data_IF_157150546940
#
_entry.id   IF_157150546940
#
_cell.length_a   1.000
_cell.length_b   1.000
_cell.length_c   1.000
_cell.angle_alpha   90.00
_cell.angle_beta   90.00
_cell.angle_gamma   90.00
#
_symmetry.space_group_name_H-M   'P 1'
#
loop_
_entity.id
_entity.type
_entity.pdbx_description
1 polymer ?
#
# COMPACT_ATOMS: atom_id res chain seq x y z
N UNK A 1 4.76 -14.67 -16.32
CA UNK A 1 3.88 -13.54 -15.29
C UNK A 1 4.42 -13.46 -13.77
N UNK A 2 4.99 -11.90 -13.92
CA UNK A 2 6.05 -11.61 -12.27
C UNK A 2 5.04 -10.94 -11.09
N UNK A 3 5.31 -11.95 -10.02
CA UNK A 3 4.40 -12.16 -8.81
C UNK A 3 4.07 -10.85 -8.56
N UNK A 4 4.91 -9.49 -8.53
CA UNK A 4 4.74 -8.34 -8.28
C UNK A 4 3.35 -7.85 -9.17
N UNK A 5 2.73 -8.36 -10.30
CA UNK A 5 2.04 -7.58 -11.01
C UNK A 5 0.50 -8.29 -11.04
N UNK A 6 0.78 -9.37 -10.32
CA UNK A 6 -0.30 -10.36 -9.69
C UNK A 6 -0.71 -9.80 -8.34
N UNK A 7 -0.02 -9.29 -7.69
CA UNK A 7 -0.05 -8.63 -6.30
C UNK A 7 -0.89 -7.13 -6.84
N UNK A 8 -0.03 -6.63 -7.68
CA UNK A 8 -0.79 -5.11 -7.80
C UNK A 8 -1.96 -5.18 -8.59
N UNK A 9 -2.52 -6.34 -9.25
CA UNK A 9 -4.02 -6.56 -9.83
C UNK A 9 -4.78 -6.63 -8.16
N UNK A 10 -4.20 -7.34 -7.49
CA UNK A 10 -5.19 -7.62 -6.03
C UNK A 10 -5.01 -6.16 -5.15
N UNK A 11 -4.42 -5.51 -5.01
CA UNK A 11 -4.00 -4.38 -4.52
C UNK A 11 -5.17 -3.34 -5.40
N UNK A 12 -5.73 -3.41 -6.43
CA UNK A 12 -6.81 -2.57 -7.26
C UNK A 12 -6.32 -1.80 -7.76
N UNK A 13 -5.10 -1.99 -8.37
CA UNK A 13 -3.84 -1.13 -9.80
C UNK A 13 -5.69 -0.11 -10.39
N UNK A 14 -5.38 0.69 -10.61
CA UNK A 14 -5.88 1.04 -11.98
C UNK A 14 -5.89 0.29 -13.27
N UNK A 15 -7.19 -0.13 -14.11
CA UNK A 15 -7.14 -0.92 -15.21
C UNK A 15 -5.92 0.00 -16.38
N UNK A 16 -6.08 1.04 -16.38
CA UNK A 16 -4.90 1.98 -17.05
C UNK A 16 -3.74 2.15 -17.04
N UNK A 17 -3.50 1.83 -15.86
CA UNK A 17 -1.96 1.60 -15.13
C UNK A 17 -1.72 0.21 -15.38
N UNK A 18 -2.37 -0.35 -15.21
CA UNK A 18 -2.28 -2.15 -15.36
C UNK A 18 -1.90 -1.96 -17.23
N UNK A 19 -2.94 -1.64 -17.54
CA UNK A 19 -2.66 -1.98 -19.35
C UNK A 19 -0.99 -1.12 -19.38
N UNK A 20 -0.26 0.00 -18.87
CA UNK A 20 0.47 0.53 -19.23
C UNK A 20 1.64 -0.73 -18.58
N UNK A 21 1.66 -0.95 -17.18
CA UNK A 21 3.01 -2.11 -17.16
C UNK A 21 2.55 -3.56 -18.29
N UNK A 22 1.64 -3.97 -18.13
CA UNK A 22 1.52 -5.03 -19.19
C UNK A 22 2.26 -4.78 -20.64
N UNK A 23 1.94 -3.16 -21.00
CA UNK A 23 2.64 -2.72 -22.66
C UNK A 23 4.15 -3.20 -23.05
N UNK A 24 4.92 -2.84 -21.51
CA UNK A 24 5.80 -2.87 -21.74
C UNK A 24 6.91 -4.37 -21.48
N UNK A 25 8.27 -4.26 -22.32
CA UNK A 25 8.97 -5.22 -22.68
C UNK A 25 9.09 -5.87 -21.14
N UNK A 26 8.82 -7.19 -20.86
CA UNK A 26 8.91 -7.99 -19.59
C UNK A 26 9.92 -7.88 -18.33
N UNK A 27 10.67 -7.54 -18.61
CA UNK A 27 12.01 -6.69 -17.98
C UNK A 27 11.75 -5.46 -17.25
N UNK A 28 10.94 -4.66 -18.21
CA UNK A 28 10.84 -3.17 -17.82
C UNK A 28 9.48 -3.24 -17.19
N UNK A 29 8.59 -4.24 -17.23
CA UNK A 29 7.40 -4.35 -16.88
C UNK A 29 7.75 -5.03 -15.61
N UNK A 30 8.23 -5.42 -15.06
CA UNK A 30 8.25 -6.00 -13.96
C UNK A 30 8.72 -5.16 -12.84
N UNK A 31 10.39 -4.45 -13.18
CA UNK A 31 10.98 -3.79 -12.40
C UNK A 31 10.15 -2.34 -12.19
N UNK A 32 8.92 -1.59 -13.13
CA UNK A 32 8.12 -0.69 -12.63
C UNK A 32 7.07 -1.75 -11.65
N UNK A 33 6.56 -2.49 -11.67
CA UNK A 33 5.50 -3.12 -11.12
C UNK A 33 6.32 -3.37 -9.54
N UNK A 34 7.84 -3.98 -9.03
CA UNK A 34 8.57 -3.95 -8.15
C UNK A 34 8.67 -2.59 -6.89
N UNK A 35 9.18 -1.37 -8.12
CA UNK A 35 9.10 -0.48 -7.74
C UNK A 35 7.79 0.22 -7.27
N UNK A 36 6.53 0.32 -7.71
CA UNK A 36 5.23 0.60 -7.46
C UNK A 36 4.88 0.03 -6.19
N UNK A 37 5.15 -1.46 -6.22
CA UNK A 37 4.49 -2.09 -4.93
C UNK A 37 5.56 -1.59 -3.25
N UNK A 38 6.96 -1.50 -3.93
CA UNK A 38 7.59 -0.46 -2.94
C UNK A 38 7.19 0.99 -2.34
N UNK A 39 6.96 1.59 -3.68
CA UNK A 39 6.37 2.66 -2.98
C UNK A 39 4.86 2.77 -2.10
N UNK A 40 3.71 1.69 -3.02
CA UNK A 40 2.98 1.33 -2.06
C UNK A 40 3.06 0.84 -0.90
N UNK A 41 4.27 0.26 -0.03
CA UNK A 41 4.86 -0.33 1.18
C UNK A 41 5.02 0.64 1.83
N UNK A 42 5.99 1.49 1.32
CA UNK A 42 6.61 2.75 2.00
C UNK A 42 5.45 3.79 2.41
N UNK A 43 4.24 4.16 1.60
CA UNK A 43 2.79 4.47 1.95
C UNK A 43 2.11 3.87 3.41
N UNK A 44 2.25 2.98 3.15
CA UNK A 44 1.46 2.15 4.49
C UNK A 44 2.26 2.13 5.52
N UNK A 45 3.82 1.92 5.71
CA UNK A 45 4.54 2.81 6.72
C UNK A 45 4.41 3.85 7.55
N UNK A 46 4.52 4.44 6.72
CA UNK A 46 3.78 5.98 7.12
C UNK A 46 2.83 6.42 7.76
N UNK A 47 1.96 5.91 7.22
CA UNK A 47 0.12 5.64 7.73
C UNK A 47 0.53 5.09 8.99
N UNK A 48 0.88 4.33 9.25
CA UNK A 48 1.21 2.88 10.99
C UNK A 48 1.58 3.85 11.46
N UNK A 49 2.52 4.42 11.10
CA UNK A 49 3.71 5.23 11.90
C UNK A 49 2.97 6.52 12.69
N UNK A 50 1.89 7.63 11.89
CA UNK A 50 1.48 8.33 12.17
C UNK A 50 0.22 7.73 13.12
N UNK A 51 -0.43 6.69 12.76
CA UNK A 51 -1.68 6.01 13.20
C UNK A 51 -0.56 5.78 15.12
N UNK A 52 0.23 5.13 15.12
CA UNK A 52 0.42 4.92 16.18
C UNK A 52 1.55 5.92 16.92
N UNK A 53 1.45 6.82 16.37
CA UNK A 53 1.69 8.11 17.03
C UNK A 53 0.64 9.05 17.79
N UNK A 54 -0.35 8.88 17.11
CA UNK A 54 -1.95 9.35 17.38
C UNK A 54 -2.37 8.36 18.49
N UNK A 55 -2.16 7.01 18.73
CA UNK A 55 -2.77 6.36 19.37
C UNK A 55 -1.69 6.43 20.70
N UNK A 56 -0.83 7.30 20.60
CA UNK A 56 0.19 7.00 21.77
C UNK A 56 -0.61 8.38 22.91
N UNK A 57 -0.94 9.53 21.97
CA UNK A 57 -1.32 10.60 23.37
C UNK A 57 -2.75 10.26 23.58
N UNK A 58 -3.26 8.77 23.51
CA UNK A 58 -4.63 8.65 23.99
C UNK A 58 -4.64 7.76 24.80
N UNK A 59 -4.90 8.06 25.99
CA UNK A 59 -5.11 7.08 27.32
C UNK A 59 -5.25 5.92 27.66
N UNK A 60 -4.68 5.04 27.79
CA UNK A 60 -4.75 3.69 27.39
C UNK A 60 -6.08 2.89 26.95
N UNK A 61 -6.88 2.75 28.14
CA UNK A 61 -8.49 2.54 27.66
C UNK A 61 -9.19 2.74 26.61
N UNK A 62 -9.00 3.73 26.31
CA UNK A 62 -9.54 4.38 24.96
C UNK A 62 -8.60 4.48 23.48
N UNK A 63 -7.53 3.72 23.64
CA UNK A 63 -6.84 3.52 22.16
C UNK A 63 -7.29 2.96 21.21
N UNK A 64 -8.09 1.22 21.63
CA UNK A 64 -9.00 0.67 20.86
C UNK A 64 -10.23 1.20 20.31
N UNK A 65 -11.27 2.05 21.04
CA UNK A 65 -12.39 2.62 20.42
C UNK A 65 -11.55 3.59 19.74
N UNK A 66 -10.91 4.56 19.80
CA UNK A 66 -9.99 5.51 18.89
C UNK A 66 -9.70 5.24 18.04
N UNK A 67 -9.14 3.69 17.59
CA UNK A 67 -8.42 3.45 16.47
C UNK A 67 -9.83 2.58 15.96
N UNK A 68 -10.22 2.21 16.06
CA UNK A 68 -11.57 1.74 15.34
C UNK A 68 -12.24 2.65 14.61
N UNK A 69 -12.71 4.16 15.47
CA UNK A 69 -13.14 5.47 15.11
C UNK A 69 -12.32 5.82 13.84
N UNK A 70 -11.59 6.12 13.95
CA UNK A 70 -10.45 6.99 13.06
C UNK A 70 -9.61 6.22 12.15
N UNK A 71 -9.64 4.65 12.31
CA UNK A 71 -8.56 4.48 11.20
C UNK A 71 -9.61 2.47 11.04
N UNK A 72 -10.59 2.44 11.06
CA UNK A 72 -11.27 1.28 11.52
C UNK A 72 -12.84 1.55 10.37
#
# INVERSE_FOLDING_TARGET
MSDSISTLKSKGLPAEAMAFIESLPADQGSRLADAVLAALATKDTRVEKAMNNALNVVPGPFRRPVKKMLFG
#
